data_IF_071340402038
#
_entry.id   IF_071340402038
#
_cell.length_a   1.000
_cell.length_b   1.000
_cell.length_c   1.000
_cell.angle_alpha   90.00
_cell.angle_beta   90.00
_cell.angle_gamma   90.00
#
_symmetry.space_group_name_H-M   'P 1'
#
loop_
_entity.id
_entity.type
_entity.pdbx_description
1 polymer ?
#
# COMPACT_ATOMS: atom_id res chain seq x y z
N UNK A 1 11.42 -31.21 -7.50
CA UNK A 1 12.12 -29.85 -7.38
C UNK A 1 10.89 -28.77 -6.95
N UNK A 2 11.34 -28.38 -5.80
CA UNK A 2 10.52 -26.83 -5.29
C UNK A 2 10.99 -25.93 -6.37
N UNK A 3 9.98 -25.37 -7.26
CA UNK A 3 10.33 -23.95 -7.82
C UNK A 3 10.18 -22.83 -6.79
N UNK A 4 11.22 -22.74 -5.83
CA UNK A 4 11.30 -21.24 -5.64
C UNK A 4 10.85 -20.33 -6.35
N UNK A 5 9.88 -19.52 -6.71
CA UNK A 5 10.08 -18.20 -7.48
C UNK A 5 10.81 -17.22 -6.73
N UNK A 6 12.18 -17.08 -6.92
CA UNK A 6 13.07 -15.66 -6.28
C UNK A 6 11.80 -14.30 -6.89
N UNK A 7 11.28 -14.11 -5.68
CA UNK A 7 10.62 -12.93 -5.26
C UNK A 7 11.54 -11.91 -5.19
N UNK A 8 11.41 -11.40 -6.31
CA UNK A 8 11.83 -9.65 -6.48
C UNK A 8 11.26 -8.89 -5.50
N UNK A 9 12.26 -8.81 -4.27
CA UNK A 9 11.94 -7.76 -3.26
C UNK A 9 12.42 -6.60 -3.90
N UNK A 10 11.66 -5.95 -3.08
CA UNK A 10 12.48 -4.20 -3.62
C UNK A 10 13.49 -3.73 -2.81
N UNK A 11 14.52 -3.15 -3.80
CA UNK A 11 15.14 -2.36 -2.91
C UNK A 11 14.45 -1.68 -1.67
N UNK A 12 15.81 -2.07 -0.68
CA UNK A 12 14.65 -1.69 1.10
C UNK A 12 14.58 -0.01 0.65
N UNK A 13 15.43 1.05 -0.03
CA UNK A 13 15.10 2.21 -0.19
C UNK A 13 14.02 2.59 -1.17
N UNK A 14 13.34 1.97 -1.76
CA UNK A 14 12.24 2.17 -2.93
C UNK A 14 11.40 1.87 -1.73
N UNK A 15 11.28 0.42 -0.65
CA UNK A 15 10.15 0.47 -0.03
C UNK A 15 9.96 1.30 0.88
N UNK A 16 11.04 2.37 1.18
CA UNK A 16 10.84 3.34 2.08
C UNK A 16 10.24 4.91 1.47
N UNK A 17 9.98 4.61 0.40
CA UNK A 17 9.57 5.58 -0.76
C UNK A 17 8.66 5.44 -0.50
N UNK A 18 7.67 4.06 -0.94
CA UNK A 18 6.36 3.44 -0.65
C UNK A 18 5.48 3.74 0.47
N UNK A 19 6.27 3.68 1.99
CA UNK A 19 6.02 3.90 3.02
C UNK A 19 5.42 5.15 3.49
N UNK A 20 7.04 6.41 2.96
CA UNK A 20 6.77 7.41 3.09
C UNK A 20 5.45 8.52 2.32
N UNK A 21 4.66 7.45 1.84
CA UNK A 21 3.07 7.55 1.04
C UNK A 21 2.10 7.55 2.07
N UNK A 22 1.88 6.75 2.92
CA UNK A 22 1.40 6.58 3.78
C UNK A 22 0.57 7.44 4.79
N UNK A 23 -0.22 7.47 5.60
CA UNK A 23 -0.39 8.41 7.06
C UNK A 23 0.44 7.76 8.00
N UNK A 24 0.78 8.96 8.82
CA UNK A 24 1.69 8.62 9.83
C UNK A 24 1.87 7.28 10.74
N UNK A 25 0.43 7.02 11.52
CA UNK A 25 0.17 5.62 12.21
C UNK A 25 0.62 4.50 11.64
N UNK A 26 -0.39 4.63 10.10
CA UNK A 26 0.35 3.20 9.47
C UNK A 26 2.05 3.05 9.16
N UNK A 27 3.07 4.40 8.78
CA UNK A 27 3.61 4.43 9.00
C UNK A 27 4.38 4.17 10.04
N UNK A 28 4.42 4.06 11.60
CA UNK A 28 5.21 3.67 12.06
C UNK A 28 4.34 2.44 12.67
N UNK A 29 3.76 2.08 13.02
CA UNK A 29 3.26 0.30 12.29
C UNK A 29 4.17 -0.39 11.61
N UNK A 30 4.76 -0.25 10.13
CA UNK A 30 5.40 -0.57 8.85
C UNK A 30 6.78 -0.65 9.65
N UNK A 31 7.25 0.69 10.53
CA UNK A 31 8.51 0.40 10.76
C UNK A 31 9.21 -0.62 12.06
N UNK A 32 7.91 -0.90 12.11
CA UNK A 32 7.92 -1.86 13.70
C UNK A 32 8.21 -4.04 12.63
N UNK A 33 8.01 -3.42 11.82
CA UNK A 33 7.97 -4.70 10.40
C UNK A 33 8.96 -4.96 10.00
N UNK A 34 9.18 -6.52 9.46
CA UNK A 34 10.33 -6.59 8.46
C UNK A 34 10.00 -6.19 6.79
N UNK A 35 9.87 -4.91 6.65
CA UNK A 35 10.36 -4.25 5.29
C UNK A 35 10.70 -4.54 4.02
N UNK A 36 11.54 -5.51 4.45
CA UNK A 36 12.33 -6.36 3.25
C UNK A 36 11.42 -7.28 2.89
N UNK A 37 10.31 -7.39 3.62
CA UNK A 37 9.06 -8.77 3.27
C UNK A 37 8.04 -8.53 3.04
N UNK A 38 7.82 -7.10 2.58
CA UNK A 38 6.56 -6.38 2.82
C UNK A 38 6.29 -6.77 1.37
N UNK A 39 5.17 -7.16 1.24
CA UNK A 39 4.14 -7.98 -0.32
C UNK A 39 3.34 -6.33 -0.55
N UNK A 40 2.57 -6.26 0.00
CA UNK A 40 1.59 -5.11 -0.04
C UNK A 40 0.96 -4.24 1.05
N UNK A 41 0.32 -3.22 0.91
CA UNK A 41 -0.39 -2.23 2.07
C UNK A 41 -1.74 -2.36 1.47
N UNK A 42 -2.88 -2.63 1.94
CA UNK A 42 -3.88 -2.53 1.71
C UNK A 42 -5.14 -1.59 2.77
N UNK A 43 -5.53 -0.69 1.75
CA UNK A 43 -6.26 0.64 2.62
C UNK A 43 -7.60 0.19 2.09
N UNK A 44 -8.82 -0.21 2.71
CA UNK A 44 -10.34 -0.32 2.00
C UNK A 44 -10.86 0.46 3.01
N UNK A 45 -11.80 1.64 2.68
CA UNK A 45 -12.82 2.58 3.31
C UNK A 45 -13.66 1.66 4.62
N UNK A 46 -13.55 1.99 5.85
CA UNK A 46 -14.35 1.73 6.73
C UNK A 46 -13.79 -0.08 7.14
N UNK A 47 -12.72 -0.67 6.74
CA UNK A 47 -11.69 -1.94 7.36
C UNK A 47 -10.44 -1.02 7.68
N UNK A 48 -10.02 -2.18 8.31
CA UNK A 48 -8.71 -1.43 9.42
C UNK A 48 -7.53 -2.23 8.46
N UNK A 49 -6.84 -1.21 8.39
CA UNK A 49 -5.79 -1.41 7.42
C UNK A 49 -4.75 -2.38 7.56
N UNK A 50 -4.08 -3.30 6.52
CA UNK A 50 -3.02 -4.42 7.02
C UNK A 50 -2.05 -4.27 5.81
N UNK A 51 -1.04 -4.89 6.19
CA UNK A 51 0.21 -5.35 5.40
C UNK A 51 0.20 -6.80 5.11
N UNK A 52 0.73 -6.86 3.93
CA UNK A 52 0.62 -8.66 3.72
C UNK A 52 2.49 -8.63 3.34
N UNK A 53 3.03 -10.06 3.78
CA UNK A 53 4.21 -10.84 4.48
C UNK A 53 3.66 -11.80 3.74
N UNK A 54 4.26 -12.83 2.97
CA UNK A 54 4.60 -14.35 2.53
C UNK A 54 3.82 -14.73 3.25
N UNK A 55 3.73 -15.03 4.71
CA UNK A 55 3.24 -16.08 5.32
C UNK A 55 2.07 -15.55 6.43
N UNK A 56 1.56 -14.34 6.72
CA UNK A 56 0.92 -13.58 7.15
C UNK A 56 0.29 -12.53 6.63
N UNK A 57 -0.81 -11.34 7.45
CA UNK A 57 -1.12 -9.91 7.11
C UNK A 57 -1.63 -10.02 8.78
N UNK A 58 -1.02 -8.64 8.33
CA UNK A 58 -0.97 -7.97 10.22
C UNK A 58 -1.81 -6.69 9.80
N UNK A 59 -2.62 -6.39 10.60
CA UNK A 59 -3.47 -5.04 10.86
C UNK A 59 -2.39 -4.02 11.31
N UNK A 60 -2.53 -2.49 10.75
CA UNK A 60 -1.96 -1.72 10.93
C UNK A 60 -2.02 -0.54 11.85
N UNK A 61 -3.37 -0.50 12.05
CA UNK A 61 -4.20 0.04 13.11
C UNK A 61 -5.47 -0.53 13.82
N UNK A 62 -5.88 0.00 14.35
CA UNK A 62 -7.13 -0.43 15.24
C UNK A 62 -8.37 0.16 15.03
N UNK A 63 -8.31 1.70 13.56
CA UNK A 63 -8.98 2.11 13.51
C UNK A 63 -9.41 2.24 12.13
N UNK A 64 -10.84 2.16 11.57
CA UNK A 64 -11.12 1.78 10.38
C UNK A 64 -10.23 2.58 9.08
N UNK A 65 -10.18 2.80 8.16
CA UNK A 65 -9.47 3.57 7.05
C UNK A 65 -10.62 4.61 6.90
N UNK A 66 -10.10 5.94 6.49
CA UNK A 66 -10.70 7.21 6.73
C UNK A 66 -10.67 7.31 4.77
N UNK A 67 -11.79 8.11 4.41
CA UNK A 67 -11.50 9.21 3.44
C UNK A 67 -10.45 9.89 2.96
N UNK A 68 -10.36 10.67 4.31
CA UNK A 68 -9.39 11.43 4.11
C UNK A 68 -7.70 10.90 4.28
N UNK A 69 -7.69 9.76 5.01
CA UNK A 69 -6.53 9.04 4.73
C UNK A 69 -6.77 7.88 3.74
N UNK A 70 -7.63 7.75 2.89
CA UNK A 70 -7.30 7.50 1.17
C UNK A 70 -6.90 8.68 0.45
N UNK A 71 -7.65 9.96 0.61
CA UNK A 71 -7.35 11.35 -0.15
C UNK A 71 -5.78 11.78 0.43
N UNK A 72 -5.24 11.41 1.67
CA UNK A 72 -3.79 11.98 1.95
C UNK A 72 -2.69 10.90 0.91
N UNK A 73 -2.97 9.69 0.79
CA UNK A 73 -2.15 8.71 0.15
C UNK A 73 -2.20 9.15 -1.26
N UNK A 74 -3.99 9.05 -1.68
CA UNK A 74 -3.69 9.60 -3.59
C UNK A 74 -2.77 10.90 -3.84
N UNK A 75 -2.71 11.97 -2.99
CA UNK A 75 -2.27 13.34 -2.98
C UNK A 75 -0.90 12.95 -3.21
N UNK A 76 -0.37 12.32 -2.80
CA UNK A 76 1.15 11.86 -2.58
C UNK A 76 1.29 10.85 -4.01
N UNK A 77 0.84 10.00 -4.22
CA UNK A 77 1.11 9.05 -5.04
C UNK A 77 0.81 9.78 -6.90
N UNK A 78 0.14 10.46 -6.85
CA UNK A 78 0.24 10.91 -8.37
C UNK A 78 -1.41 10.55 -8.52
N UNK A 79 -1.60 11.04 -10.26
CA UNK A 79 -3.11 10.90 -10.63
C UNK A 79 -3.01 9.32 -11.17
N UNK A 80 -4.10 8.51 -10.72
CA UNK A 80 -4.40 7.37 -11.01
C UNK A 80 -4.56 7.43 -12.58
N UNK A 81 -4.07 6.60 -13.33
CA UNK A 81 -4.86 6.64 -15.16
C UNK A 81 -6.16 5.95 -15.12
N UNK A 82 -6.77 5.31 -16.58
CA UNK A 82 -7.95 4.77 -16.49
C UNK A 82 -7.77 3.44 -15.92
N UNK A 83 -6.89 2.72 -15.82
CA UNK A 83 -6.67 1.15 -15.48
C UNK A 83 -6.62 1.49 -14.11
N UNK A 84 -7.06 2.81 -13.17
CA UNK A 84 -6.92 2.63 -11.68
C UNK A 84 -5.32 1.97 -11.15
N UNK A 85 -4.30 2.43 -12.35
CA UNK A 85 -3.49 2.44 -11.34
C UNK A 85 -2.48 3.95 -11.27
N UNK A 86 -1.43 4.06 -10.36
CA UNK A 86 -0.84 4.71 -10.10
C UNK A 86 0.50 4.42 -9.76
N UNK A 87 1.59 5.14 -9.58
CA UNK A 87 3.19 4.60 -9.55
C UNK A 87 4.06 5.85 -8.53
N UNK A 88 4.41 5.65 -8.00
CA UNK A 88 5.43 6.35 -7.03
C UNK A 88 6.90 6.63 -8.39
N UNK A 89 6.98 7.79 -8.29
CA UNK A 89 8.04 8.47 -9.09
C UNK A 89 9.20 7.70 -8.48
N UNK A 90 9.65 7.25 -9.92
CA UNK A 90 11.46 6.56 -9.83
C UNK A 90 11.44 5.46 -9.36
N UNK A 91 10.34 5.03 -8.83
CA UNK A 91 10.36 3.45 -8.19
C UNK A 91 9.58 2.36 -9.18
N UNK A 92 9.65 0.96 -9.10
CA UNK A 92 8.41 0.13 -9.73
C UNK A 92 7.42 -0.46 -8.86
N UNK A 93 7.13 0.53 -8.27
CA UNK A 93 6.05 0.25 -7.06
C UNK A 93 4.60 1.10 -7.99
N UNK A 94 3.60 0.50 -7.93
CA UNK A 94 2.51 0.51 -7.94
C UNK A 94 1.38 0.41 -6.83
N UNK A 95 0.51 1.29 -7.06
CA UNK A 95 -0.66 1.81 -6.62
C UNK A 95 -1.92 1.04 -7.43
N UNK A 96 -2.98 0.75 -6.90
CA UNK A 96 -4.39 0.32 -7.60
C UNK A 96 -5.30 0.79 -6.54
N UNK A 97 -6.40 1.29 -7.17
CA UNK A 97 -7.34 1.69 -6.74
C UNK A 97 -8.21 1.44 -6.90
N UNK A 98 -9.33 0.91 -5.80
CA UNK A 98 -10.94 0.51 -6.15
C UNK A 98 -11.78 1.91 -6.08
N UNK A 99 -12.88 1.66 -7.06
CA UNK A 99 -13.88 3.35 -6.92
C UNK A 99 -15.00 2.95 -6.94
N UNK A 100 -15.86 3.27 -6.47
CA UNK A 100 -17.33 3.12 -6.00
C UNK A 100 -18.03 3.58 -7.49
N UNK A 101 -19.44 3.33 -7.31
CA UNK A 101 -20.17 3.63 -8.48
C UNK A 101 -20.26 5.05 -8.45
N UNK A 102 -20.03 6.02 -7.79
CA UNK A 102 -19.69 7.67 -8.04
C UNK A 102 -18.52 8.19 -8.90
N UNK A 103 -17.25 6.90 -9.06
CA UNK A 103 -15.92 7.19 -9.29
C UNK A 103 -15.23 7.64 -8.10
N UNK A 104 -15.70 8.11 -6.78
CA UNK A 104 -14.41 8.11 -5.72
C UNK A 104 -13.86 6.90 -5.55
N UNK A 105 -12.99 7.01 -5.32
CA UNK A 105 -11.63 5.98 -4.65
C UNK A 105 -12.19 5.50 -2.69
N UNK A 106 -12.34 4.51 -2.84
CA UNK A 106 -13.39 3.62 -1.71
C UNK A 106 -11.59 2.63 -1.40
N UNK A 107 -10.90 2.48 -1.95
CA UNK A 107 -10.02 1.27 -1.52
C UNK A 107 -8.78 1.30 -2.32
N UNK A 108 -6.96 0.98 -1.79
CA UNK A 108 -5.99 1.23 -2.14
C UNK A 108 -5.34 0.51 -1.83
N UNK A 109 -4.62 -0.65 -2.93
CA UNK A 109 -3.17 -1.40 -2.98
C UNK A 109 -1.91 -1.15 -2.90
N UNK A 110 -0.80 -1.02 -2.14
CA UNK A 110 0.33 -0.41 -2.40
C UNK A 110 1.18 -1.29 -2.89
N UNK A 111 1.75 -1.65 -3.22
CA UNK A 111 3.16 -3.34 -3.72
C UNK A 111 4.17 -2.66 -4.79
#
# INVERSE_FOLDING_TARGET
MKNTRKKNVPPLGDTLLLVATLPGEIQAALHRLPLDQLLEVVMDLGRLPEARFPDKAVRLAETPVTHEELAHVTALVGEFGDDNRAGIERTLHRISCIRNRKGQIVGLTLR
#
